data_IF_544399310467
#
_entry.id   IF_544399310467
#
_cell.length_a   1.000
_cell.length_b   1.000
_cell.length_c   1.000
_cell.angle_alpha   90.00
_cell.angle_beta   90.00
_cell.angle_gamma   90.00
#
_symmetry.space_group_name_H-M   'P 1'
#
loop_
_entity.id
_entity.type
_entity.pdbx_description
1 polymer ?
#
# COMPACT_ATOMS: atom_id res chain seq x y z
N UNK A 1 26.59 -15.49 -2.88
CA UNK A 1 25.08 -16.53 -2.71
C UNK A 1 25.69 -17.72 -2.12
N UNK A 2 26.74 -17.80 -1.94
CA UNK A 2 27.31 -19.37 -0.48
C UNK A 2 27.81 -18.57 0.70
N UNK A 3 27.55 -17.58 0.73
CA UNK A 3 28.10 -17.24 2.33
C UNK A 3 27.41 -16.09 3.18
N UNK A 4 25.84 -16.51 3.17
CA UNK A 4 24.93 -15.50 3.42
C UNK A 4 24.57 -15.33 5.05
N UNK A 5 25.54 -15.98 6.11
CA UNK A 5 25.73 -16.12 7.17
C UNK A 5 26.98 -14.97 7.61
N UNK A 6 27.70 -14.94 6.49
CA UNK A 6 28.68 -14.13 7.08
C UNK A 6 28.46 -12.34 6.36
N UNK A 7 27.78 -12.85 4.80
CA UNK A 7 26.86 -10.94 4.97
C UNK A 7 26.14 -10.95 6.16
N UNK A 8 25.53 -11.64 6.42
CA UNK A 8 24.52 -10.93 7.76
C UNK A 8 24.99 -10.83 8.68
N UNK A 9 26.08 -11.03 9.16
CA UNK A 9 27.00 -10.74 10.45
C UNK A 9 27.89 -9.24 10.07
N UNK A 10 28.27 -9.48 8.97
CA UNK A 10 29.10 -8.25 8.39
C UNK A 10 28.27 -7.26 8.59
N UNK A 11 27.15 -7.41 8.05
CA UNK A 11 25.63 -6.09 7.81
C UNK A 11 25.48 -5.54 9.20
N UNK A 12 25.22 -6.59 10.34
CA UNK A 12 24.62 -6.51 11.78
C UNK A 12 26.14 -5.73 12.67
N UNK A 13 27.38 -5.89 12.02
CA UNK A 13 28.57 -5.23 12.44
C UNK A 13 28.25 -3.71 11.96
N UNK A 14 28.85 -3.29 10.78
CA UNK A 14 28.43 -2.60 9.85
C UNK A 14 27.53 -1.75 10.44
N UNK A 15 26.45 -1.73 10.52
CA UNK A 15 25.13 -0.97 10.96
C UNK A 15 25.35 -0.64 12.68
N UNK A 16 25.93 -1.88 13.70
CA UNK A 16 26.11 -1.61 14.67
C UNK A 16 26.82 -0.23 14.92
N UNK A 17 28.19 -0.30 13.98
CA UNK A 17 29.56 0.47 14.16
C UNK A 17 28.44 1.91 13.42
N UNK A 18 27.48 2.37 12.68
CA UNK A 18 27.19 3.35 12.23
C UNK A 18 26.38 3.99 13.12
N UNK A 19 25.44 2.92 13.66
CA UNK A 19 24.37 3.78 15.14
C UNK A 19 25.97 4.43 16.30
N UNK A 20 26.61 3.46 16.33
CA UNK A 20 27.62 4.11 17.26
C UNK A 20 27.95 5.62 16.70
N UNK A 21 28.92 5.73 15.90
CA UNK A 21 29.10 6.52 15.61
C UNK A 21 29.06 7.78 15.25
N UNK A 22 26.84 7.56 14.50
CA UNK A 22 26.34 8.77 14.45
C UNK A 22 25.57 8.61 16.10
N UNK A 23 25.39 8.16 16.88
CA UNK A 23 25.60 8.40 18.09
C UNK A 23 26.69 8.92 19.36
N UNK A 24 28.00 9.10 18.59
CA UNK A 24 28.97 9.83 19.34
C UNK A 24 29.56 10.14 17.94
N UNK A 25 29.15 11.33 17.11
CA UNK A 25 29.93 11.99 17.07
C UNK A 25 31.81 12.35 17.09
N UNK A 26 31.69 13.05 17.95
CA UNK A 26 32.69 13.75 18.21
C UNK A 26 34.05 12.76 18.87
N UNK A 27 33.64 11.38 19.43
CA UNK A 27 34.35 10.61 19.57
C UNK A 27 34.90 10.15 17.94
N UNK A 28 34.07 9.74 17.39
CA UNK A 28 34.10 9.20 16.00
C UNK A 28 34.98 10.26 15.48
N UNK A 29 34.72 11.43 15.33
CA UNK A 29 35.86 12.45 14.65
C UNK A 29 37.01 12.26 15.31
N UNK A 30 37.75 12.28 16.58
CA UNK A 30 38.80 12.46 17.08
C UNK A 30 39.65 10.70 16.81
N UNK A 31 38.39 10.02 16.31
CA UNK A 31 39.49 8.64 16.03
C UNK A 31 40.01 9.05 14.36
N UNK A 32 38.92 9.27 14.03
CA UNK A 32 39.15 10.08 11.61
C UNK A 32 40.29 10.72 12.12
N UNK A 33 40.14 11.82 12.76
CA UNK A 33 40.74 12.83 12.53
C UNK A 33 42.40 12.27 12.70
N UNK A 34 42.57 11.30 13.80
CA UNK A 34 44.18 11.01 14.52
C UNK A 34 44.90 10.14 13.60
N UNK A 35 43.89 9.03 12.89
CA UNK A 35 44.05 7.91 12.19
C UNK A 35 43.79 7.78 10.65
N UNK A 36 42.59 8.68 10.30
CA UNK A 36 41.95 8.46 9.04
C UNK A 36 41.85 9.74 8.01
N UNK A 37 42.87 10.26 8.62
CA UNK A 37 42.28 11.98 7.48
C UNK A 37 43.37 12.13 6.42
N UNK A 38 43.75 11.55 5.47
CA UNK A 38 44.31 11.44 4.43
C UNK A 38 44.27 12.80 3.57
N UNK A 39 42.96 13.52 4.11
CA UNK A 39 42.73 14.73 3.37
C UNK A 39 42.89 15.51 4.24
N UNK A 40 43.55 15.83 5.16
CA UNK A 40 43.89 16.77 6.21
C UNK A 40 42.77 17.88 6.57
N UNK A 41 41.78 17.51 6.88
CA UNK A 41 40.44 17.88 6.69
C UNK A 41 40.33 18.50 8.52
N UNK A 42 39.95 19.65 8.68
CA UNK A 42 39.80 20.18 10.11
C UNK A 42 39.04 19.25 10.91
N UNK A 43 38.63 19.28 12.05
CA UNK A 43 37.62 18.87 12.71
C UNK A 43 36.90 18.90 12.75
N UNK A 44 36.36 20.86 12.58
CA UNK A 44 34.94 21.13 12.68
C UNK A 44 34.48 20.78 10.97
N UNK A 45 35.73 20.43 10.03
CA UNK A 45 34.83 20.33 8.61
C UNK A 45 34.13 18.38 8.95
N UNK A 46 34.89 17.72 9.57
CA UNK A 46 34.86 16.33 9.65
C UNK A 46 33.42 16.03 10.62
N UNK A 47 33.42 17.06 11.43
CA UNK A 47 32.16 17.05 12.64
C UNK A 47 31.03 17.46 11.67
N UNK A 48 30.73 18.24 10.84
CA UNK A 48 29.49 18.65 9.86
C UNK A 48 29.38 17.61 9.16
N UNK A 49 30.55 16.53 8.14
CA UNK A 49 30.24 16.02 7.44
C UNK A 49 29.68 14.53 7.83
N UNK A 50 29.96 14.29 9.28
CA UNK A 50 29.34 13.03 10.50
C UNK A 50 27.76 13.64 10.23
N UNK A 51 27.59 15.23 10.71
CA UNK A 51 25.87 15.41 11.25
C UNK A 51 25.19 15.11 9.74
N UNK A 52 25.93 15.86 8.52
CA UNK A 52 24.98 15.98 7.19
C UNK A 52 24.98 13.68 6.63
N UNK A 53 25.79 13.41 6.96
CA UNK A 53 25.49 12.18 6.64
C UNK A 53 24.24 11.36 7.81
N UNK A 54 24.45 11.91 8.56
CA UNK A 54 23.15 11.16 9.68
C UNK A 54 21.91 11.85 9.35
N UNK A 55 21.81 12.84 8.59
CA UNK A 55 20.71 13.54 8.34
C UNK A 55 20.42 12.53 7.15
N UNK A 56 21.16 12.44 6.25
CA UNK A 56 21.09 11.58 4.65
C UNK A 56 20.57 10.02 5.46
N UNK A 57 21.47 9.93 6.22
CA UNK A 57 21.01 8.08 6.41
C UNK A 57 19.61 7.54 7.33
N UNK A 58 19.47 9.24 7.85
CA UNK A 58 17.52 8.52 8.30
C UNK A 58 16.85 9.22 7.55
N UNK A 59 17.27 9.88 6.72
CA UNK A 59 16.41 10.40 5.55
C UNK A 59 14.96 9.72 5.39
N UNK A 60 14.01 10.30 6.21
CA UNK A 60 12.15 9.66 5.91
C UNK A 60 12.52 8.14 6.35
N UNK A 61 13.35 7.85 7.57
CA UNK A 61 13.47 6.16 7.69
C UNK A 61 13.83 6.66 9.11
N UNK A 62 13.60 5.68 10.06
CA UNK A 62 14.36 5.69 11.34
C UNK A 62 15.44 4.31 11.37
N UNK A 63 15.27 3.70 10.03
CA UNK A 63 16.34 2.51 9.98
C UNK A 63 17.42 2.79 9.29
N UNK A 64 18.32 2.16 9.79
CA UNK A 64 19.55 2.78 9.03
C UNK A 64 19.98 1.93 8.06
N UNK A 65 20.56 1.62 6.75
CA UNK A 65 20.78 0.67 5.86
C UNK A 65 20.22 0.05 5.22
N UNK A 66 18.48 0.86 4.85
CA UNK A 66 17.40 0.32 4.28
C UNK A 66 17.89 0.78 2.89
N UNK A 67 18.14 -0.40 1.72
CA UNK A 67 18.35 0.11 0.32
C UNK A 67 17.10 0.05 -0.15
N UNK A 68 16.37 1.02 -0.84
CA UNK A 68 15.02 1.15 -1.03
C UNK A 68 14.89 0.86 -2.69
N UNK A 69 14.98 -0.24 -3.21
CA UNK A 69 14.81 -0.25 -4.56
C UNK A 69 13.80 0.71 -5.44
N UNK A 70 13.58 1.19 -5.45
CA UNK A 70 12.20 2.11 -5.97
C UNK A 70 13.63 3.45 -6.35
N UNK A 71 13.69 3.86 -5.20
CA UNK A 71 15.70 5.04 -5.64
C UNK A 71 16.19 4.06 -6.14
N UNK A 72 16.42 3.14 -6.29
CA UNK A 72 17.58 2.71 -6.93
C UNK A 72 17.14 2.70 -8.74
N UNK A 73 15.88 2.18 -8.70
CA UNK A 73 15.28 2.23 -9.72
C UNK A 73 15.45 3.94 -10.54
N UNK A 74 14.54 5.05 -9.97
CA UNK A 74 15.18 6.03 -10.24
C UNK A 74 16.34 6.71 -10.74
N UNK A 75 17.14 6.56 -10.28
CA UNK A 75 18.28 6.87 -10.70
C UNK A 75 18.97 6.40 -12.02
N UNK A 76 18.50 4.86 -11.91
CA UNK A 76 18.75 4.06 -12.90
C UNK A 76 18.38 4.59 -14.22
N UNK A 77 16.66 4.62 -14.21
CA UNK A 77 16.36 5.23 -15.28
C UNK A 77 16.55 6.80 -15.52
N UNK A 78 17.09 7.81 -14.42
CA UNK A 78 17.74 8.59 -14.90
C UNK A 78 19.07 8.24 -16.24
N UNK A 79 19.88 7.76 -15.39
CA UNK A 79 21.31 7.40 -16.17
C UNK A 79 20.86 6.80 -17.88
N UNK A 80 19.75 5.83 -17.78
CA UNK A 80 19.11 5.38 -19.15
C UNK A 80 18.80 6.26 -19.65
N UNK A 81 17.86 7.11 -19.34
CA UNK A 81 17.76 8.57 -20.21
C UNK A 81 18.48 9.18 -20.73
N UNK A 82 19.90 9.54 -19.75
CA UNK A 82 21.30 9.97 -20.69
C UNK A 82 22.02 8.82 -21.00
N UNK A 83 21.52 7.85 -21.95
CA UNK A 83 22.42 6.99 -22.67
C UNK A 83 23.74 6.24 -21.76
N UNK A 84 24.00 6.34 -20.40
CA UNK A 84 24.70 6.11 -19.94
C UNK A 84 24.94 4.84 -18.96
N UNK A 85 23.67 4.23 -19.13
CA UNK A 85 23.23 2.76 -18.56
C UNK A 85 22.72 2.05 -19.83
N UNK A 86 23.26 0.51 -20.53
CA UNK A 86 22.93 0.27 -21.52
C UNK A 86 21.70 -0.92 -21.20
N UNK A 87 22.56 -1.68 -20.12
CA UNK A 87 21.78 -3.15 -19.67
C UNK A 87 20.84 -2.93 -18.83
N UNK A 88 19.96 -3.73 -19.17
CA UNK A 88 19.20 -3.98 -17.99
C UNK A 88 19.23 -4.35 -16.77
N UNK A 89 19.15 -4.06 -15.47
CA UNK A 89 19.39 -4.23 -14.37
C UNK A 89 17.98 -4.57 -13.17
N UNK A 90 18.25 -5.92 -12.97
CA UNK A 90 17.53 -6.35 -11.94
C UNK A 90 17.52 -5.96 -10.36
N UNK A 91 17.58 -4.97 -9.87
CA UNK A 91 17.63 -4.74 -8.86
C UNK A 91 17.93 -5.50 -7.53
N UNK A 92 16.42 -6.32 -7.94
CA UNK A 92 16.35 -7.54 -6.89
C UNK A 92 17.33 -8.77 -6.59
N UNK A 93 18.65 -8.48 -7.54
CA UNK A 93 19.06 -9.58 -7.48
C UNK A 93 20.53 -9.00 -6.59
N UNK A 94 20.26 -7.86 -6.80
CA UNK A 94 22.20 -6.99 -6.36
C UNK A 94 21.78 -6.63 -4.95
N UNK A 95 20.83 -5.80 -4.50
CA UNK A 95 20.45 -5.63 -3.38
C UNK A 95 20.26 -7.13 -2.71
N UNK A 96 21.34 -7.20 -1.59
CA UNK A 96 20.87 -7.45 -0.45
C UNK A 96 19.63 -7.74 0.64
N UNK A 97 18.92 -8.14 0.67
CA UNK A 97 17.09 -8.05 1.17
C UNK A 97 17.36 -9.42 2.33
N UNK A 98 17.38 -8.63 4.17
CA UNK A 98 17.98 -9.91 4.69
C UNK A 98 15.72 -10.75 4.36
N UNK A 99 14.99 -10.32 3.99
CA UNK A 99 13.67 -10.67 3.18
C UNK A 99 13.98 -12.01 2.97
N UNK A 100 15.39 -12.38 2.10
CA UNK A 100 15.61 -13.61 1.89
C UNK A 100 15.88 -14.66 2.61
N UNK A 101 15.75 -14.02 4.05
CA UNK A 101 15.79 -15.15 4.91
C UNK A 101 14.65 -16.24 4.74
N UNK A 102 15.02 -17.40 4.84
CA UNK A 102 14.08 -18.90 4.74
C UNK A 102 13.03 -18.36 6.09
N UNK A 103 11.81 -18.25 5.66
CA UNK A 103 10.41 -18.14 6.17
C UNK A 103 10.34 -19.04 7.27
N UNK A 104 10.81 -18.53 8.01
CA UNK A 104 10.68 -20.21 9.16
C UNK A 104 10.26 -19.34 10.54
N UNK A 105 8.97 -20.26 10.81
CA UNK A 105 8.17 -20.33 11.58
C UNK A 105 9.19 -20.84 12.66
N UNK A 106 8.89 -20.45 14.21
CA UNK A 106 9.41 -20.99 15.47
C UNK A 106 8.45 -22.17 15.66
N UNK A 107 8.74 -23.92 16.43
CA UNK A 107 8.21 -24.84 16.93
C UNK A 107 6.74 -24.23 16.99
N UNK A 108 6.55 -22.65 18.05
CA UNK A 108 5.43 -22.95 18.83
C UNK A 108 4.55 -22.25 17.34
N UNK A 109 4.59 -21.20 16.56
CA UNK A 109 4.40 -20.65 15.53
C UNK A 109 3.80 -22.38 14.55
N UNK A 110 4.63 -23.02 14.32
CA UNK A 110 3.75 -24.04 13.85
C UNK A 110 3.07 -24.79 14.45
N UNK A 111 3.46 -25.33 15.90
CA UNK A 111 2.25 -25.89 16.61
C UNK A 111 0.70 -24.87 16.65
N UNK A 112 1.38 -23.88 16.77
CA UNK A 112 -0.18 -22.71 16.68
C UNK A 112 -0.84 -23.07 15.29
N UNK A 113 -0.40 -22.97 14.01
CA UNK A 113 -1.42 -22.88 13.04
C UNK A 113 -1.65 -24.25 12.79
N UNK A 114 -1.41 -25.91 13.24
CA UNK A 114 -1.39 -27.14 13.71
C UNK A 114 -2.88 -27.02 13.95
N UNK A 115 -2.50 -26.32 15.01
CA UNK A 115 -4.03 -26.62 16.36
C UNK A 115 -5.05 -25.53 15.98
N UNK A 116 -4.90 -24.52 15.98
CA UNK A 116 -5.65 -23.54 15.14
C UNK A 116 -6.01 -23.35 14.17
N UNK A 117 -6.73 -24.85 13.50
CA UNK A 117 -7.56 -24.57 12.33
C UNK A 117 -9.26 -24.94 12.45
N UNK A 118 -9.91 -24.06 11.81
CA UNK A 118 -9.34 -23.64 10.68
C UNK A 118 -9.00 -21.94 11.43
N UNK A 119 -7.92 -21.37 10.42
CA UNK A 119 -7.83 -20.15 10.64
C UNK A 119 -8.43 -19.09 10.28
N UNK A 120 -9.60 -18.14 10.77
CA UNK A 120 -10.64 -17.10 10.35
C UNK A 120 -10.19 -15.86 10.33
N UNK A 121 -10.74 -15.42 8.83
CA UNK A 121 -10.11 -14.06 8.18
C UNK A 121 -11.51 -13.36 7.81
N UNK A 122 -11.49 -12.46 8.92
CA UNK A 122 -12.64 -11.38 8.59
C UNK A 122 -12.10 -10.88 7.49
N UNK A 123 -12.91 -10.69 6.06
CA UNK A 123 -13.35 -9.84 5.26
C UNK A 123 -14.29 -8.95 4.90
N UNK A 124 -14.41 -7.65 3.96
CA UNK A 124 -14.53 -6.74 3.87
C UNK A 124 -15.97 -6.78 2.33
N UNK A 125 -16.52 -7.24 2.44
CA UNK A 125 -17.11 -8.29 0.60
C UNK A 125 -17.27 -7.11 -0.12
N UNK A 126 -17.50 -5.89 0.33
CA UNK A 126 -17.67 -4.81 -0.31
C UNK A 126 -17.21 -3.91 -0.50
N UNK A 127 -15.72 -3.84 -0.94
CA UNK A 127 -14.76 -2.60 -0.69
C UNK A 127 -13.94 -3.06 -2.15
N UNK A 128 -14.68 -2.68 -3.18
CA UNK A 128 -13.97 -2.62 -4.68
C UNK A 128 -12.89 -1.70 -5.12
N UNK A 129 -11.61 -1.61 -4.82
CA UNK A 129 -10.93 -2.89 -5.56
C UNK A 129 -10.53 -4.10 -5.04
N UNK A 130 -10.43 -3.35 -3.77
CA UNK A 130 -9.37 -4.15 -2.46
C UNK A 130 -10.19 -5.78 -2.09
N UNK A 131 -11.11 -5.53 -2.01
CA UNK A 131 -11.98 -6.32 -1.47
C UNK A 131 -13.61 -7.13 -1.90
N UNK A 132 -13.67 -7.82 -2.40
CA UNK A 132 -14.77 -8.42 -3.16
C UNK A 132 -15.50 -9.97 -3.11
N UNK A 133 -16.53 -10.42 -2.73
CA UNK A 133 -17.17 -11.52 -3.29
C UNK A 133 -18.04 -11.42 -4.60
N UNK A 134 -17.27 -12.26 -5.09
CA UNK A 134 -18.06 -12.09 -6.35
C UNK A 134 -19.67 -12.98 -6.51
N UNK A 135 -20.28 -13.41 -7.97
CA UNK A 135 -21.61 -13.97 -7.83
C UNK A 135 -21.11 -15.55 -7.37
N UNK A 136 -20.45 -16.05 -7.93
CA UNK A 136 -19.90 -17.66 -6.96
C UNK A 136 -19.47 -17.67 -5.79
N UNK A 137 -19.26 -16.12 -5.14
CA UNK A 137 -18.72 -16.35 -3.58
C UNK A 137 -17.19 -16.48 -3.44
N UNK A 138 -16.73 -16.24 -4.46
CA UNK A 138 -15.11 -16.12 -4.65
C UNK A 138 -14.38 -15.07 -4.04
N UNK A 139 -13.50 -14.63 -3.35
CA UNK A 139 -12.77 -13.94 -2.92
C UNK A 139 -11.58 -13.12 -4.25
N UNK A 140 -12.11 -12.19 -4.56
CA UNK A 140 -11.14 -11.27 -5.70
C UNK A 140 -11.11 -9.82 -5.05
N UNK A 141 -9.93 -9.33 -5.69
CA UNK A 141 -9.93 -7.88 -5.29
C UNK A 141 -8.23 -7.96 -4.63
N UNK A 142 -7.51 -6.83 -4.56
CA UNK A 142 -6.23 -6.66 -4.04
C UNK A 142 -5.55 -7.26 -2.73
N UNK A 143 -6.42 -7.65 -1.82
CA UNK A 143 -6.54 -8.37 -0.59
C UNK A 143 -6.51 -9.67 -0.85
N UNK A 144 -7.42 -10.17 -2.24
CA UNK A 144 -7.51 -11.59 -2.16
C UNK A 144 -6.07 -12.23 -2.84
N UNK A 145 -5.52 -11.42 -4.07
CA UNK A 145 -4.07 -11.89 -4.49
C UNK A 145 -2.89 -11.84 -3.40
N UNK A 146 -3.22 -10.82 -2.66
CA UNK A 146 -2.59 -10.86 -1.66
C UNK A 146 -2.32 -11.89 -0.57
N UNK A 147 -3.59 -11.80 -0.32
CA UNK A 147 -3.64 -13.17 0.73
C UNK A 147 -3.23 -14.42 0.45
N UNK A 148 -3.25 -14.99 -1.37
CA UNK A 148 -3.03 -15.88 -1.93
C UNK A 148 -1.39 -16.17 -1.37
N UNK A 149 -0.48 -14.94 -1.34
CA UNK A 149 0.55 -15.18 -1.56
C UNK A 149 1.36 -15.86 0.37
N UNK A 150 0.16 -14.82 1.44
CA UNK A 150 0.38 -15.19 2.63
C UNK A 150 0.00 -16.66 2.70
N UNK A 151 -0.93 -17.02 2.47
CA UNK A 151 -1.01 -18.52 2.79
C UNK A 151 -0.44 -19.78 1.94
N UNK A 152 0.02 -19.47 1.00
CA UNK A 152 0.91 -20.34 0.17
C UNK A 152 2.45 -20.30 1.11
N UNK A 153 2.87 -19.12 1.52
CA UNK A 153 3.86 -19.11 2.15
C UNK A 153 3.72 -19.54 3.49
N UNK A 154 2.39 -19.50 4.72
CA UNK A 154 2.00 -20.44 5.45
C UNK A 154 1.90 -22.02 5.43
N UNK A 155 1.89 -22.28 4.33
CA UNK A 155 1.36 -23.64 3.65
C UNK A 155 -0.35 -23.99 4.46
N UNK A 156 -1.40 -22.91 4.46
CA UNK A 156 -2.56 -22.69 5.19
C UNK A 156 -3.58 -22.03 4.83
N UNK A 157 -4.71 -22.05 4.62
CA UNK A 157 -6.18 -21.77 3.95
C UNK A 157 -6.93 -20.82 5.26
N UNK A 158 -6.89 -19.82 4.55
CA UNK A 158 -8.01 -19.19 5.87
C UNK A 158 -9.62 -19.13 5.78
N UNK A 159 -9.86 -19.35 6.24
CA UNK A 159 -11.65 -19.37 6.32
C UNK A 159 -12.06 -17.93 6.14
N UNK A 160 -12.81 -17.79 5.15
CA UNK A 160 -13.37 -16.28 5.13
C UNK A 160 -14.58 -16.07 5.76
N UNK A 161 -14.58 -15.32 6.78
CA UNK A 161 -16.09 -14.55 7.61
C UNK A 161 -16.16 -13.21 6.61
N UNK A 162 -17.63 -12.78 6.03
CA UNK A 162 -17.66 -11.63 5.38
C UNK A 162 -18.26 -10.82 6.85
N UNK A 163 -17.86 -9.89 6.72
CA UNK A 163 -18.36 -8.13 7.55
C UNK A 163 -18.99 -6.85 6.23
N UNK A 164 -19.91 -6.74 6.80
CA UNK A 164 -20.63 -5.38 6.38
C UNK A 164 -19.79 -3.76 6.69
N UNK A 165 -19.50 -4.02 8.04
CA UNK A 165 -18.78 -2.56 8.02
C UNK A 165 -17.13 -2.72 9.15
N UNK A 166 -16.37 -2.31 9.35
CA UNK A 166 -15.11 -1.96 10.00
C UNK A 166 -15.98 -2.66 11.69
N UNK A 167 -16.69 -1.65 12.00
CA UNK A 167 -17.34 -2.16 13.59
C UNK A 167 -17.96 -3.45 13.93
N UNK A 168 -18.39 -3.92 12.30
CA UNK A 168 -19.19 -5.20 12.45
C UNK A 168 -17.82 -6.02 12.73
N UNK A 169 -16.88 -6.21 11.91
CA UNK A 169 -15.51 -7.37 11.95
C UNK A 169 -14.63 -6.92 13.47
N UNK A 170 -14.73 -5.43 13.83
CA UNK A 170 -13.82 -5.34 15.32
C UNK A 170 -15.16 -6.31 16.20
N UNK A 171 -16.30 -5.96 16.13
CA UNK A 171 -17.58 -7.03 16.92
C UNK A 171 -17.21 -8.90 16.69
N UNK A 172 -16.96 -8.83 15.37
CA UNK A 172 -16.65 -10.12 15.08
C UNK A 172 -15.52 -11.10 15.70
N UNK A 173 -14.42 -9.83 15.65
CA UNK A 173 -12.81 -9.91 16.44
C UNK A 173 -12.93 -10.35 18.21
N UNK A 174 -14.13 -9.47 18.70
CA UNK A 174 -14.32 -9.63 20.20
C UNK A 174 -15.11 -10.70 20.31
N UNK A 175 -15.79 -11.28 19.50
CA UNK A 175 -17.23 -12.66 19.84
C UNK A 175 -16.20 -13.52 19.50
N UNK A 176 -14.70 -14.19 19.14
CA UNK A 176 -14.40 -14.72 18.32
C UNK A 176 -14.44 -15.48 17.30
N UNK A 177 -15.46 -14.79 16.81
CA UNK A 177 -16.02 -15.47 15.08
C UNK A 177 -15.08 -14.89 13.94
N UNK A 178 -13.96 -14.23 14.08
CA UNK A 178 -12.64 -14.23 13.56
C UNK A 178 -11.19 -13.92 14.38
N UNK A 179 -10.23 -14.64 13.37
CA UNK A 179 -8.89 -14.40 14.54
C UNK A 179 -8.59 -12.98 14.09
N UNK A 180 -8.81 -12.68 12.67
CA UNK A 180 -7.55 -11.48 12.46
C UNK A 180 -8.88 -10.86 11.27
N UNK A 181 -8.49 -9.52 10.92
CA UNK A 181 -8.49 -8.11 9.95
C UNK A 181 -8.06 -8.39 8.80
N UNK A 182 -8.42 -8.99 7.48
CA UNK A 182 -7.62 -8.97 6.04
C UNK A 182 -7.01 -7.50 5.76
N UNK A 183 -7.72 -6.40 5.82
CA UNK A 183 -7.38 -5.38 5.68
C UNK A 183 -8.10 -4.12 6.60
N UNK A 184 -7.36 -3.97 7.38
CA UNK A 184 -7.73 -2.77 8.50
C UNK A 184 -7.01 -1.68 8.19
N UNK A 185 -7.80 -0.23 7.97
CA UNK A 185 -7.30 1.24 8.25
C UNK A 185 -6.46 1.38 9.18
N UNK A 186 -5.36 1.69 9.41
CA UNK A 186 -4.44 2.03 10.70
C UNK A 186 -5.35 3.60 11.04
N UNK A 187 -5.94 3.46 12.30
CA UNK A 187 -6.47 4.74 13.07
C UNK A 187 -5.83 4.06 14.80
N UNK A 188 -6.16 5.68 15.51
CA UNK A 188 -6.33 5.22 16.89
C UNK A 188 -7.33 4.18 17.05
N UNK A 189 -8.13 4.29 16.97
CA UNK A 189 -9.19 3.36 17.58
C UNK A 189 -9.22 1.96 17.04
N UNK A 190 -8.23 1.91 15.97
CA UNK A 190 -7.65 0.53 15.55
C UNK A 190 -6.87 -0.08 16.02
N UNK A 191 -5.91 0.45 16.43
CA UNK A 191 -5.21 0.71 17.66
C UNK A 191 -4.91 0.51 18.81
N UNK A 192 -6.06 1.14 19.26
CA UNK A 192 -6.65 0.91 21.02
C UNK A 192 -7.23 -0.87 21.17
N UNK A 193 -7.94 -1.32 19.88
CA UNK A 193 -8.97 -2.68 19.74
C UNK A 193 -7.76 -3.69 19.62
N UNK A 194 -6.87 -3.45 18.35
CA UNK A 194 -6.31 -4.48 17.78
C UNK A 194 -4.72 -4.65 18.04
N UNK A 195 -3.80 -5.69 18.05
CA UNK A 195 -2.99 -5.54 17.86
C UNK A 195 -2.57 -5.69 16.21
N UNK A 196 -1.97 -4.34 15.71
CA UNK A 196 -1.75 -4.08 14.33
C UNK A 196 0.02 -4.53 13.63
N UNK A 197 0.01 -5.21 12.44
CA UNK A 197 0.56 -5.56 12.03
C UNK A 197 1.86 -3.81 11.57
N UNK A 198 2.74 -3.86 10.63
CA UNK A 198 3.38 -3.17 9.68
C UNK A 198 2.36 -3.03 8.64
N UNK A 199 2.61 -1.71 7.91
CA UNK A 199 1.92 -1.18 6.85
C UNK A 199 2.78 -1.93 6.27
N UNK A 200 0.96 -2.96 5.31
CA UNK A 200 0.99 -3.29 4.02
C UNK A 200 0.80 -2.60 2.40
N UNK A 201 0.08 -1.55 2.82
CA UNK A 201 -0.34 -0.98 1.51
C UNK A 201 -0.22 0.62 1.73
N UNK A 202 0.25 1.61 1.40
CA UNK A 202 0.00 2.67 1.57
C UNK A 202 -0.92 3.44 0.37
N UNK A 203 -1.84 3.80 0.65
CA UNK A 203 -3.28 4.22 -0.37
C UNK A 203 -3.39 5.62 -0.32
N UNK A 204 -2.58 6.36 -1.17
CA UNK A 204 -3.57 7.58 -1.81
C UNK A 204 -4.63 8.35 -1.99
N UNK A 205 -5.03 9.34 -0.73
CA UNK A 205 -6.65 9.99 -0.67
C UNK A 205 -6.45 10.95 -2.37
N UNK A 206 -7.39 10.84 -3.23
CA UNK A 206 -8.02 11.68 -4.10
C UNK A 206 -9.08 12.33 -3.91
N UNK A 207 -9.14 14.04 -4.80
CA UNK A 207 -10.57 14.14 -4.71
C UNK A 207 -11.69 14.05 -6.46
N UNK A 208 -12.24 13.85 -6.49
CA UNK A 208 -13.16 13.81 -7.38
C UNK A 208 -14.00 14.74 -7.75
N UNK A 209 -14.59 15.33 -8.74
CA UNK A 209 -15.15 16.09 -9.09
C UNK A 209 -15.68 16.24 -10.61
N UNK A 210 -16.93 16.89 -10.84
CA UNK A 210 -17.25 17.18 -12.34
C UNK A 210 -16.27 17.34 -13.09
N UNK A 211 -16.50 16.92 -14.51
CA UNK A 211 -15.17 17.29 -15.73
C UNK A 211 -14.91 18.91 -15.84
N UNK A 212 -16.09 19.87 -15.33
CA UNK A 212 -15.83 21.17 -15.83
C UNK A 212 -14.93 22.13 -14.87
N UNK A 213 -14.61 20.85 -13.66
CA UNK A 213 -13.88 21.40 -12.35
C UNK A 213 -12.71 21.37 -13.02
N UNK A 214 -11.74 22.92 -12.48
CA UNK A 214 -10.33 22.66 -12.66
C UNK A 214 -9.96 22.02 -11.72
N UNK A 215 -8.12 21.25 -11.84
CA UNK A 215 -7.38 20.86 -11.18
C UNK A 215 -7.17 21.34 -10.20
N UNK A 216 -7.30 20.88 -8.89
CA UNK A 216 -7.45 20.77 -7.58
C UNK A 216 -6.06 20.47 -6.78
N UNK A 217 -5.00 21.88 -6.47
CA UNK A 217 -3.40 21.80 -5.79
C UNK A 217 -3.88 21.06 -4.32
N UNK A 218 -4.80 21.80 -3.61
CA UNK A 218 -4.66 21.48 -2.63
C UNK A 218 -6.21 21.53 -2.20
N UNK A 219 -6.37 20.73 -1.07
CA UNK A 219 -8.14 20.61 -0.55
C UNK A 219 -8.63 22.08 -0.09
N UNK A 220 -7.48 22.41 0.83
CA UNK A 220 -7.73 23.56 1.77
C UNK A 220 -8.06 24.91 0.70
N UNK A 221 -8.18 24.78 -0.45
CA UNK A 221 -8.08 25.75 -1.80
C UNK A 221 -9.61 25.65 -2.16
N UNK A 222 -10.83 25.24 -1.53
CA UNK A 222 -11.74 24.55 -2.06
C UNK A 222 -12.89 25.09 -0.96
N UNK A 223 -12.68 26.23 0.18
CA UNK A 223 -13.08 26.90 0.73
C UNK A 223 -14.70 27.09 0.72
N UNK A 224 -15.33 26.64 1.69
CA UNK A 224 -16.85 26.64 1.46
C UNK A 224 -17.34 25.64 0.62
N UNK A 225 -17.01 24.80 0.26
CA UNK A 225 -17.32 23.70 -1.00
C UNK A 225 -17.96 22.73 0.20
N UNK A 226 -18.52 22.07 -0.28
CA UNK A 226 -19.46 21.05 0.13
C UNK A 226 -18.41 19.83 -0.41
N UNK A 227 -17.88 18.87 0.04
CA UNK A 227 -16.92 17.81 0.20
C UNK A 227 -17.46 16.20 0.78
N UNK A 228 -17.99 15.29 -0.01
CA UNK A 228 -18.23 14.37 -0.07
C UNK A 228 -17.34 13.38 0.80
N UNK A 229 -17.31 12.65 2.21
CA UNK A 229 -16.46 12.13 2.40
C UNK A 229 -16.77 10.97 3.35
N UNK A 230 -16.53 9.33 3.35
CA UNK A 230 -16.72 8.26 3.56
C UNK A 230 -16.59 7.98 4.62
N UNK A 231 -17.54 8.11 5.91
CA UNK A 231 -16.90 7.34 7.46
C UNK A 231 -16.71 6.21 7.52
N UNK A 232 -16.81 4.73 6.27
CA UNK A 232 -16.26 4.00 6.38
C UNK A 232 -15.10 3.81 6.56
N UNK A 233 -13.92 4.26 6.00
CA UNK A 233 -12.63 3.90 6.15
C UNK A 233 -12.00 5.07 6.22
N UNK A 234 -12.36 6.75 6.13
CA UNK A 234 -12.08 7.61 6.74
C UNK A 234 -12.07 8.05 7.95
N UNK A 235 -11.35 8.56 9.01
CA UNK A 235 -11.46 9.10 10.34
C UNK A 235 -12.03 10.47 10.11
N UNK A 236 -13.78 10.86 10.24
CA UNK A 236 -13.93 11.95 9.95
C UNK A 236 -13.71 12.78 10.81
N UNK A 237 -13.68 12.40 11.85
CA UNK A 237 -13.00 13.78 13.07
C UNK A 237 -11.95 14.41 12.87
N UNK A 238 -10.92 13.43 12.58
CA UNK A 238 -9.39 13.83 12.05
C UNK A 238 -9.73 14.99 10.92
N UNK A 239 -10.55 14.70 9.97
CA UNK A 239 -10.47 14.98 8.35
C UNK A 239 -11.35 16.27 8.72
N UNK A 240 -12.43 16.60 9.41
CA UNK A 240 -13.46 17.26 9.99
C UNK A 240 -12.25 18.58 10.89
N UNK A 241 -11.51 18.43 11.40
CA UNK A 241 -10.25 18.98 12.56
C UNK A 241 -9.07 19.45 11.44
N UNK A 242 -8.80 18.51 10.54
CA UNK A 242 -7.39 18.80 9.33
C UNK A 242 -7.84 20.00 8.31
N UNK A 243 -9.53 19.50 8.26
CA UNK A 243 -9.64 20.70 6.54
C UNK A 243 -11.11 21.42 7.53
N UNK A 244 -11.06 21.60 8.48
CA UNK A 244 -12.08 22.70 9.13
C UNK A 244 -12.37 23.80 8.31
N UNK A 245 -12.08 24.36 7.49
CA UNK A 245 -12.59 25.28 6.30
C UNK A 245 -13.56 24.96 4.85
N UNK A 246 -13.70 23.37 5.19
CA UNK A 246 -15.00 22.45 4.25
C UNK A 246 -16.14 22.33 4.73
N UNK A 247 -16.98 21.91 4.44
CA UNK A 247 -18.22 21.62 4.38
C UNK A 247 -18.37 19.87 4.52
N UNK A 248 -17.73 19.49 5.26
CA UNK A 248 -17.72 17.97 4.96
C UNK A 248 -19.11 17.33 5.05
N UNK A 249 -19.81 16.69 3.93
CA UNK A 249 -20.90 15.84 4.04
C UNK A 249 -20.56 14.20 3.56
N UNK A 250 -20.69 13.74 5.31
CA UNK A 250 -20.27 11.87 5.56
C UNK A 250 -21.57 11.86 4.74
N UNK A 251 -21.02 10.69 4.46
CA UNK A 251 -21.78 9.05 3.44
C UNK A 251 -21.04 8.30 3.75
N UNK A 252 -21.98 6.83 3.72
CA UNK A 252 -21.80 5.98 4.09
C UNK A 252 -20.36 4.99 3.33
N UNK A 253 -20.46 5.24 2.15
CA UNK A 253 -19.14 4.79 1.01
C UNK A 253 -19.50 5.46 -0.26
N UNK A 254 -18.08 4.95 -1.06
CA UNK A 254 -17.74 5.82 -2.19
C UNK A 254 -18.98 5.79 -3.05
N UNK A 255 -20.30 4.76 -3.33
CA UNK A 255 -21.10 4.84 -4.07
C UNK A 255 -22.19 6.23 -4.08
N UNK A 256 -22.56 5.99 -2.92
CA UNK A 256 -23.04 7.14 -2.19
C UNK A 256 -22.75 8.58 -2.55
N UNK A 257 -21.52 8.90 -2.21
CA UNK A 257 -20.58 9.79 -2.40
C UNK A 257 -20.44 10.59 -3.82
N UNK A 258 -19.76 9.06 -4.91
CA UNK A 258 -19.68 9.80 -6.35
C UNK A 258 -21.10 10.31 -6.92
N UNK A 259 -22.36 9.16 -6.15
CA UNK A 259 -23.86 9.68 -6.81
C UNK A 259 -24.33 10.91 -6.16
N UNK A 260 -23.78 11.51 -5.33
CA UNK A 260 -24.25 12.82 -4.68
C UNK A 260 -23.40 13.82 -5.39
N UNK A 261 -22.51 13.85 -5.86
CA UNK A 261 -21.28 14.56 -6.60
C UNK A 261 -21.90 14.50 -8.10
N UNK A 262 -22.64 13.58 -8.72
CA UNK A 262 -23.06 13.49 -10.37
C UNK A 262 -23.89 14.17 -10.27
N UNK A 263 -24.73 14.22 -9.24
CA UNK A 263 -26.34 15.20 -8.89
C UNK A 263 -25.67 16.38 -9.06
N UNK A 264 -25.32 16.54 -8.36
CA UNK A 264 -24.09 18.14 -7.95
C UNK A 264 -24.44 18.71 -6.78
N UNK A 265 -25.35 17.75 -5.83
CA UNK A 265 -25.77 17.63 -4.27
C UNK A 265 -24.22 18.23 -3.51
N UNK A 266 -22.83 18.04 -3.81
CA UNK A 266 -21.24 17.64 -3.11
C UNK A 266 -20.76 18.51 -4.60
N UNK A 267 -19.29 19.60 -4.27
CA UNK A 267 -18.45 19.70 -5.49
C UNK A 267 -17.30 19.03 -5.09
N UNK A 268 -17.32 18.16 -4.97
CA UNK A 268 -16.42 16.99 -4.11
C UNK A 268 -16.54 15.86 -3.80
N UNK A 269 -15.62 14.64 -4.28
CA UNK A 269 -16.19 13.69 -3.64
C UNK A 269 -14.48 13.27 -2.90
N UNK A 270 -13.95 12.79 -1.75
CA UNK A 270 -12.75 12.25 -1.12
C UNK A 270 -12.60 10.41 -0.53
N UNK A 271 -11.77 10.46 -1.57
CA UNK A 271 -11.65 8.30 -1.61
C UNK A 271 -10.52 7.99 -1.79
N UNK A 272 -10.22 6.68 -1.94
CA UNK A 272 -9.07 6.23 -2.21
C UNK A 272 -8.67 6.36 -3.92
N UNK A 273 -7.46 6.92 -4.32
CA UNK A 273 -7.34 6.45 -5.67
C UNK A 273 -8.10 5.46 -6.90
N UNK A 274 -7.80 3.91 -5.68
CA UNK A 274 -8.06 2.90 -6.56
C UNK A 274 -9.99 2.75 -6.38
N UNK A 275 -10.15 3.00 -5.52
CA UNK A 275 -11.96 2.99 -5.05
C UNK A 275 -12.16 4.07 -6.10
N UNK A 276 -11.58 5.59 -6.36
CA UNK A 276 -12.34 6.52 -7.18
C UNK A 276 -11.98 6.44 -8.33
N UNK A 277 -10.95 5.55 -8.64
CA UNK A 277 -10.84 5.89 -10.72
C UNK A 277 -11.95 4.35 -10.67
N UNK A 278 -11.62 3.30 -10.32
CA UNK A 278 -12.47 1.97 -10.07
C UNK A 278 -14.18 2.73 -10.66
N UNK A 279 -14.37 3.34 -9.53
CA UNK A 279 -15.89 4.16 -9.83
C UNK A 279 -16.23 4.70 -11.34
N UNK A 280 -15.06 5.95 -11.29
CA UNK A 280 -15.27 6.67 -12.60
C UNK A 280 -15.07 5.78 -13.67
N UNK A 281 -14.71 4.95 -13.78
CA UNK A 281 -14.61 4.25 -15.37
C UNK A 281 -15.41 3.69 -15.57
N UNK A 282 -16.06 2.93 -14.56
CA UNK A 282 -17.02 1.48 -14.61
C UNK A 282 -18.18 2.10 -14.67
N UNK A 283 -18.51 3.41 -13.56
CA UNK A 283 -20.04 3.96 -13.96
C UNK A 283 -20.03 5.27 -14.20
N UNK A 284 -19.16 6.16 -14.15
CA UNK A 284 -19.12 7.83 -14.16
C UNK A 284 -18.29 8.37 -14.98
N UNK A 285 -18.09 7.81 -16.30
CA UNK A 285 -16.62 7.69 -17.35
C UNK A 285 -17.05 9.40 -18.14
N UNK A 286 -18.03 9.49 -17.87
CA UNK A 286 -18.18 10.60 -18.64
C UNK A 286 -19.06 11.74 -17.81
N UNK A 287 -19.50 11.52 -16.89
CA UNK A 287 -19.34 12.52 -15.56
C UNK A 287 -18.59 13.07 -14.46
N UNK A 288 -17.35 12.07 -14.46
CA UNK A 288 -16.91 12.61 -13.43
C UNK A 288 -14.89 12.50 -13.66
N UNK A 289 -14.29 13.12 -12.91
CA UNK A 289 -12.73 12.79 -13.07
C UNK A 289 -12.10 12.92 -11.65
N UNK A 290 -10.60 12.55 -11.72
CA UNK A 290 -10.04 13.18 -10.46
C UNK A 290 -9.47 13.81 -10.31
N UNK A 291 -10.19 15.19 -10.11
CA UNK A 291 -9.40 16.55 -9.87
C UNK A 291 -7.95 16.86 -9.26
N UNK A 292 -7.54 16.02 -8.48
CA UNK A 292 -6.41 16.28 -7.36
C UNK A 292 -5.92 14.97 -6.61
N UNK A 293 -4.29 14.90 -6.27
CA UNK A 293 -4.35 14.17 -4.87
C UNK A 293 -4.14 15.23 -3.73
N UNK A 294 -4.35 14.37 -2.37
CA UNK A 294 -4.54 14.74 -1.32
C UNK A 294 -3.50 14.57 -0.85
N UNK A 295 -2.60 15.40 0.06
CA UNK A 295 -1.76 14.95 0.79
C UNK A 295 -1.54 14.03 1.81
N UNK A 296 -3.14 13.18 2.30
CA UNK A 296 -3.38 12.32 2.88
C UNK A 296 -3.40 10.89 2.26
N UNK A 297 -2.74 9.65 2.97
CA UNK A 297 -2.69 8.72 2.55
C UNK A 297 -3.66 7.54 3.43
N UNK A 298 -4.12 6.35 3.30
CA UNK A 298 -4.66 5.44 4.29
C UNK A 298 -3.12 4.36 4.18
N UNK A 299 -3.11 3.65 5.22
CA UNK A 299 -2.03 2.80 5.75
C UNK A 299 -2.93 1.91 5.85
N UNK A 300 -3.04 0.21 4.71
CA UNK A 300 -3.63 -0.74 5.42
C UNK A 300 -2.59 -1.61 5.97
N UNK A 301 -3.40 -2.18 7.12
CA UNK A 301 -2.43 -3.25 8.05
C UNK A 301 -3.45 -4.31 8.32
N UNK A 302 -3.17 -5.51 8.91
CA UNK A 302 -3.64 -6.35 9.46
C UNK A 302 -4.15 -5.95 10.61
N UNK A 303 -5.33 -6.62 11.75
CA UNK A 303 -5.44 -6.29 12.33
C UNK A 303 -6.07 -7.68 13.84
N UNK A 304 -5.41 -7.79 14.33
CA UNK A 304 -5.22 -9.13 15.29
C UNK A 304 -5.92 -9.23 16.65
N UNK A 305 -6.40 -9.78 17.19
CA UNK A 305 -7.10 -10.15 18.48
C UNK A 305 -5.68 -9.72 19.50
N UNK A 306 -6.00 -8.87 20.69
CA UNK A 306 -5.15 -7.99 21.44
C UNK A 306 -3.91 -9.19 22.24
N UNK A 307 -4.75 -10.43 22.38
CA UNK A 307 -4.05 -11.29 23.27
C UNK A 307 -3.62 -12.43 22.30
N UNK A 308 -3.63 -12.27 21.29
CA UNK A 308 -2.77 -12.73 20.28
C UNK A 308 -1.92 -12.51 19.41
N UNK A 309 -0.77 -12.28 19.97
CA UNK A 309 0.17 -12.30 19.64
C UNK A 309 1.23 -13.06 18.73
N UNK A 310 1.02 -14.34 18.96
CA UNK A 310 1.48 -15.35 18.04
C UNK A 310 0.82 -15.38 16.68
N UNK A 311 -0.22 -14.89 16.49
CA UNK A 311 -0.34 -15.23 15.33
C UNK A 311 -0.42 -13.84 14.36
N UNK A 312 0.09 -12.51 15.32
CA UNK A 312 0.45 -11.89 14.78
C UNK A 312 1.90 -11.57 14.48
N UNK A 313 2.58 -12.56 14.93
CA UNK A 313 4.17 -12.62 14.51
C UNK A 313 3.97 -13.39 13.41
N UNK A 314 3.20 -14.42 13.39
CA UNK A 314 3.35 -15.48 12.48
C UNK A 314 2.80 -14.39 10.97
N UNK A 315 1.66 -13.72 11.21
CA UNK A 315 1.68 -13.07 9.94
C UNK A 315 2.57 -12.06 9.30
N UNK A 316 2.99 -11.00 10.31
CA UNK A 316 4.15 -10.47 10.52
C UNK A 316 5.43 -10.98 9.70
N UNK A 317 5.73 -11.91 10.03
CA UNK A 317 7.00 -13.00 9.43
C UNK A 317 6.35 -12.79 8.13
N UNK A 318 5.25 -13.35 7.60
CA UNK A 318 4.67 -14.01 6.34
C UNK A 318 4.42 -12.19 5.50
N UNK A 319 4.17 -11.42 5.97
CA UNK A 319 4.39 -9.54 5.56
C UNK A 319 5.49 -9.37 5.25
N UNK A 320 6.69 -9.76 5.77
CA UNK A 320 7.80 -9.21 5.85
C UNK A 320 8.68 -10.55 4.96
N UNK A 321 8.20 -11.08 4.39
CA UNK A 321 8.56 -12.16 3.14
C UNK A 321 7.91 -12.09 2.11
N UNK A 322 7.23 -11.01 1.78
CA UNK A 322 6.76 -10.81 0.65
C UNK A 322 7.53 -9.48 -0.18
N UNK A 323 8.27 -9.72 -1.38
CA UNK A 323 9.07 -8.57 -1.61
C UNK A 323 8.54 -7.84 -2.15
N UNK A 324 9.18 -6.51 -1.94
CA UNK A 324 8.41 -5.00 -2.51
C UNK A 324 7.98 -4.52 -3.90
N UNK A 325 8.67 -5.62 -4.49
CA UNK A 325 8.21 -5.50 -5.98
C UNK A 325 7.23 -6.63 -6.31
N UNK A 326 6.81 -7.67 -5.74
CA UNK A 326 5.94 -8.44 -5.50
C UNK A 326 4.54 -7.58 -5.27
N UNK A 327 4.79 -6.35 -4.32
CA UNK A 327 3.59 -5.98 -3.59
C UNK A 327 3.33 -4.79 -4.70
N UNK A 328 4.42 -4.13 -5.65
CA UNK A 328 4.44 -3.35 -6.49
C UNK A 328 3.74 -3.63 -7.95
N UNK A 329 3.73 -5.29 -8.14
CA UNK A 329 3.71 -5.91 -8.96
C UNK A 329 1.50 -5.89 -8.92
N UNK A 330 1.66 -6.18 -7.35
CA UNK A 330 -0.33 -6.76 -7.50
C UNK A 330 -0.91 -4.68 -7.16
N UNK A 331 -0.06 -4.20 -6.63
CA UNK A 331 -0.43 -2.79 -6.52
C UNK A 331 -0.66 -2.23 -8.17
N UNK A 332 0.26 -2.64 -9.18
CA UNK A 332 0.12 -2.67 -10.58
C UNK A 332 -1.20 -2.90 -11.06
N UNK A 333 -1.03 -4.21 -11.33
CA UNK A 333 -2.28 -4.85 -11.28
C UNK A 333 -3.84 -4.33 -11.34
N UNK A 334 -4.16 -4.28 -9.93
CA UNK A 334 -4.70 -3.12 -9.57
C UNK A 334 -5.30 -2.04 -9.53
N UNK A 335 -4.55 -1.24 -10.16
CA UNK A 335 -4.27 -0.23 -10.96
C UNK A 335 -4.61 -0.06 -12.29
N UNK A 336 -3.84 -1.39 -13.03
CA UNK A 336 -4.39 -1.31 -14.46
C UNK A 336 -5.60 -2.04 -14.94
N UNK A 337 -6.28 -2.85 -13.95
CA UNK A 337 -7.46 -3.41 -14.72
C UNK A 337 -8.56 -2.41 -14.46
N UNK A 338 -8.12 -1.26 -13.95
CA UNK A 338 -8.73 0.00 -14.24
C UNK A 338 -8.79 0.46 -15.38
N UNK A 339 -7.66 0.28 -16.37
CA UNK A 339 -7.67 0.20 -17.69
C UNK A 339 -7.56 -0.60 -19.04
N UNK A 340 -8.00 -1.61 -18.45
CA UNK A 340 -8.41 -2.58 -19.51
C UNK A 340 -9.69 -2.39 -19.72
N UNK A 341 -10.63 -1.63 -20.87
CA UNK A 341 -12.28 -2.25 -21.18
C UNK A 341 -11.59 -3.18 -22.02
N UNK A 342 -12.06 -4.21 -21.00
CA UNK A 342 -13.04 -5.54 -22.09
C UNK A 342 -13.49 -5.02 -23.27
N UNK A 343 -12.51 -5.45 -24.07
CA UNK A 343 -13.22 -4.78 -25.42
C UNK A 343 -14.39 -6.06 -25.64
N UNK A 344 -16.40 -5.86 -26.03
CA UNK A 344 -16.82 -7.09 -25.70
C UNK A 344 -17.06 -7.14 -27.33
N UNK A 345 -16.22 -8.63 -27.64
CA UNK A 345 -16.18 -9.15 -29.22
C UNK A 345 -17.49 -9.49 -29.97
N UNK A 346 -18.45 -9.82 -28.49
CA UNK A 346 -19.94 -9.77 -28.73
C UNK A 346 -20.32 -8.81 -29.30
N UNK A 347 -20.03 -7.28 -29.01
CA UNK A 347 -20.80 -6.12 -29.64
C UNK A 347 -20.19 -5.96 -30.73
N UNK A 348 -18.68 -6.01 -31.25
CA UNK A 348 -18.18 -5.68 -32.59
C UNK A 348 -18.67 -7.19 -33.12
N UNK A 349 -18.81 -8.30 -32.87
CA UNK A 349 -19.34 -8.98 -33.56
C UNK A 349 -20.99 -8.57 -34.28
N UNK A 350 -21.53 -8.62 -33.41
CA UNK A 350 -23.22 -7.94 -33.57
C UNK A 350 -23.16 -6.40 -34.90
N UNK A 351 -22.14 -5.95 -34.64
CA UNK A 351 -22.03 -4.32 -35.63
C UNK A 351 -21.40 -5.39 -36.66
N UNK A 352 -20.41 -5.93 -36.95
CA UNK A 352 -19.43 -6.05 -37.62
C UNK A 352 -20.21 -7.26 -39.25
N UNK A 353 -20.80 -8.10 -38.68
CA UNK A 353 -21.67 -9.22 -39.06
C UNK A 353 -22.87 -8.64 -40.20
N UNK A 354 -23.70 -7.86 -39.94
CA UNK A 354 -24.42 -7.30 -41.20
C UNK A 354 -23.77 -6.33 -42.07
N UNK A 355 -22.87 -6.09 -41.87
CA UNK A 355 -22.06 -4.94 -42.73
C UNK A 355 -21.05 -6.25 -43.86
N UNK A 356 -20.89 -7.05 -43.04
CA UNK A 356 -20.09 -8.57 -43.86
C UNK A 356 -21.35 -9.34 -44.76
N UNK A 357 -22.53 -9.37 -44.35
CA UNK A 357 -23.74 -9.55 -44.80
C UNK A 357 -23.96 -8.75 -46.22
N UNK A 358 -24.45 -7.41 -45.48
CA UNK A 358 -24.77 -6.33 -46.95
C UNK A 358 -23.77 -6.29 -48.23
N UNK A 359 -22.19 -6.48 -47.85
CA UNK A 359 -21.41 -6.59 -48.73
C UNK A 359 -21.28 -7.98 -49.03
N UNK A 360 -21.80 -9.11 -49.26
CA UNK A 360 -21.48 -10.27 -49.80
C UNK A 360 -23.30 -10.22 -50.58
N UNK A 361 -24.30 -10.14 -49.97
CA UNK A 361 -25.17 -9.56 -51.00
C UNK A 361 -25.08 -8.73 -52.16
N UNK A 362 -24.35 -7.17 -52.24
CA UNK A 362 -24.09 -6.31 -53.08
C UNK A 362 -23.20 -6.86 -53.64
N UNK A 363 -22.41 -8.27 -53.63
CA UNK A 363 -21.48 -8.35 -54.87
C UNK A 363 -22.07 -9.43 -55.87
N UNK A 364 -23.70 -10.19 -55.67
CA UNK A 364 -24.19 -10.71 -56.43
C UNK A 364 -25.34 -10.05 -56.68
#
# INVERSE_FOLDING_TARGET
KNNENEVKRFREASLKGWEYAFSNINESVEILYNKYNPQNKSKEALIYEANELKKLAYHNTNELGKIEIDKLEKIYNVYKLLGLAKNNINFSEIVYDDLNMEFNLTGEEQSYLINKQPIKMCISADWTPFEKLDKDNKYIGLGADYYSIIEKNLSTKFELIKTKTPSEALNFIKDDKCDFLSLAVRTPRMESELNLSSTIFKIPLVIATKLNVPFVNKLEDLKNQKIAVPRKYINIDFFKNKYSNLDIVEVENAQEGLKLLKEGKVYGFVGTLYTVSYRIQTEYFNDLKIAGKISDELEFVVGVKKNDEILLNILQKSINNIDSLQIKELMNKWAFTIYEKTIDYNLIWQIVTPFVLIFIFGLF
#
